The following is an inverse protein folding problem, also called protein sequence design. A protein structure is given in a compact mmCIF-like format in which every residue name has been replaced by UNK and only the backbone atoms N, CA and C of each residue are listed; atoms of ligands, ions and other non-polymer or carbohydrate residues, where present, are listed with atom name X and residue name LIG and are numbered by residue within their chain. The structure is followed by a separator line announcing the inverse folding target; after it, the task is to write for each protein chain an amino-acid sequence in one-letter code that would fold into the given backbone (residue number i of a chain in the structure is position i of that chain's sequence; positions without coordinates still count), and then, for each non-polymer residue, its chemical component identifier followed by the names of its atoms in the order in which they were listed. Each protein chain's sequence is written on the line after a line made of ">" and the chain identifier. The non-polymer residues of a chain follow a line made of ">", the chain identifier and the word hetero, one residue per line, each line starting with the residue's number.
data_IF_798761660109
#
_entry.id   IF_798761660109
#
_cell.length_a   1.000
_cell.length_b   1.000
_cell.length_c   1.000
_cell.angle_alpha   90.00
_cell.angle_beta   90.00
_cell.angle_gamma   90.00
#
_symmetry.space_group_name_H-M   'P 1'
#
loop_
_entity.id
_entity.type
_entity.pdbx_description
1 polymer ?
#
# COMPACT_ATOMS: atom_id res chain seq x y z
N UNK A 1 -89.40 4.43 -2.29
CA UNK A 1 -88.40 3.43 -2.44
C UNK A 1 -86.82 4.44 -2.63
N UNK A 2 -86.06 3.84 -2.22
CA UNK A 2 -84.61 4.79 -2.58
C UNK A 2 -83.45 4.74 -3.58
N UNK A 3 -83.04 5.91 -4.18
CA UNK A 3 -82.29 5.52 -5.05
C UNK A 3 -81.16 6.69 -4.39
N UNK A 4 -80.03 6.02 -3.92
CA UNK A 4 -78.57 7.05 -3.87
C UNK A 4 -77.89 7.19 -5.70
N UNK A 5 -77.91 8.37 -5.68
CA UNK A 5 -76.53 8.87 -6.86
C UNK A 5 -75.49 9.22 -6.49
N UNK A 6 -74.43 8.66 -5.84
CA UNK A 6 -72.97 8.81 -5.54
C UNK A 6 -72.28 10.39 -6.09
N UNK A 7 -72.53 11.25 -5.57
CA UNK A 7 -71.55 12.55 -6.01
C UNK A 7 -70.32 12.21 -5.72
N UNK A 8 -69.44 11.74 -7.06
CA UNK A 8 -68.26 11.65 -7.15
C UNK A 8 -67.57 13.09 -7.27
N UNK A 9 -66.71 13.69 -6.38
CA UNK A 9 -66.12 14.84 -6.16
C UNK A 9 -65.00 14.56 -7.53
N UNK A 10 -65.30 15.14 -8.15
CA UNK A 10 -64.33 15.64 -9.51
C UNK A 10 -62.92 16.77 -8.71
N UNK A 11 -61.85 16.37 -8.08
CA UNK A 11 -60.71 16.82 -7.98
C UNK A 11 -60.58 18.57 -9.03
N UNK A 12 -61.19 19.49 -8.98
CA UNK A 12 -60.64 20.44 -9.77
C UNK A 12 -59.15 20.83 -9.60
N UNK A 13 -58.43 20.45 -10.74
CA UNK A 13 -57.03 20.42 -10.95
C UNK A 13 -57.03 22.13 -11.48
N UNK A 14 -56.97 23.10 -11.07
CA UNK A 14 -56.12 24.18 -11.36
C UNK A 14 -55.54 24.97 -12.86
N UNK A 15 -56.59 25.07 -13.72
CA UNK A 15 -56.37 25.48 -14.92
C UNK A 15 -54.92 25.96 -15.55
N UNK A 16 -53.90 25.43 -15.79
CA UNK A 16 -52.78 26.47 -16.24
C UNK A 16 -53.35 27.09 -17.54
N UNK A 17 -53.41 28.60 -16.89
CA UNK A 17 -53.62 29.35 -18.39
C UNK A 17 -52.99 30.83 -17.24
N UNK A 18 -51.81 31.15 -18.37
CA UNK A 18 -51.02 32.46 -17.59
C UNK A 18 -50.20 32.16 -16.54
N UNK A 19 -49.34 31.07 -16.77
CA UNK A 19 -47.76 30.79 -16.27
C UNK A 19 -46.93 30.90 -17.37
N UNK A 20 -46.29 32.07 -16.25
CA UNK A 20 -44.74 32.80 -17.93
C UNK A 20 -44.31 31.64 -18.04
N UNK A 21 -44.33 30.88 -19.20
CA UNK A 21 -43.67 29.85 -19.61
C UNK A 21 -42.62 29.74 -18.94
N UNK A 22 -41.59 31.33 -19.78
CA UNK A 22 -40.45 31.32 -19.21
C UNK A 22 -39.81 31.40 -17.96
N UNK A 23 -40.43 31.85 -16.92
CA UNK A 23 -40.42 31.83 -15.08
C UNK A 23 -40.46 30.15 -14.90
N UNK A 24 -41.66 29.42 -15.60
CA UNK A 24 -41.68 27.95 -15.45
C UNK A 24 -40.27 27.22 -15.94
N UNK A 25 -39.65 27.83 -16.75
CA UNK A 25 -38.48 27.16 -17.63
C UNK A 25 -37.49 27.40 -16.83
N UNK A 26 -37.18 28.53 -16.21
CA UNK A 26 -35.92 28.92 -15.46
C UNK A 26 -36.16 27.98 -13.85
N UNK A 27 -37.33 27.94 -13.18
CA UNK A 27 -37.30 27.55 -12.16
C UNK A 27 -37.02 25.69 -12.54
N UNK A 28 -37.57 25.05 -13.37
CA UNK A 28 -36.85 24.15 -13.81
C UNK A 28 -35.37 23.91 -13.73
N UNK A 29 -34.72 24.62 -15.08
CA UNK A 29 -33.07 25.08 -14.70
C UNK A 29 -32.38 24.91 -13.94
N UNK A 30 -32.90 25.98 -12.55
CA UNK A 30 -32.36 26.00 -11.37
C UNK A 30 -32.89 24.93 -10.25
N UNK A 31 -33.54 23.87 -10.32
CA UNK A 31 -34.25 22.52 -9.93
C UNK A 31 -33.16 21.87 -10.07
N UNK A 32 -32.66 21.44 -11.81
CA UNK A 32 -31.82 20.57 -12.40
C UNK A 32 -30.04 20.82 -12.12
N UNK A 33 -30.02 22.12 -11.70
CA UNK A 33 -28.31 22.73 -11.50
C UNK A 33 -28.19 22.27 -9.76
N UNK A 34 -29.84 22.64 -9.58
CA UNK A 34 -29.75 22.11 -7.68
C UNK A 34 -29.16 20.10 -7.94
N UNK A 35 -30.18 19.67 -8.15
CA UNK A 35 -29.82 17.92 -8.27
C UNK A 35 -28.54 17.62 -9.00
N UNK A 36 -27.55 18.59 -9.51
CA UNK A 36 -26.43 18.11 -10.12
C UNK A 36 -25.30 18.93 -8.68
N UNK A 37 -25.75 19.62 -8.29
CA UNK A 37 -25.20 20.20 -7.33
C UNK A 37 -24.83 18.90 -5.91
N UNK A 38 -25.85 18.18 -5.90
CA UNK A 38 -25.67 17.46 -5.09
C UNK A 38 -24.97 16.14 -5.37
N UNK A 39 -24.11 15.73 -6.41
CA UNK A 39 -23.48 15.03 -6.96
C UNK A 39 -22.65 15.58 -6.86
N UNK A 40 -21.08 14.84 -6.18
CA UNK A 40 -19.87 15.12 -6.13
C UNK A 40 -19.22 15.02 -7.70
N UNK A 41 -18.64 17.01 -7.76
CA UNK A 41 -18.02 17.13 -9.36
C UNK A 41 -17.13 16.00 -10.19
N UNK A 42 -16.74 15.09 -8.51
CA UNK A 42 -15.20 14.19 -9.16
C UNK A 42 -16.14 13.06 -9.97
N UNK A 43 -17.45 13.32 -9.76
CA UNK A 43 -17.51 11.94 -11.52
C UNK A 43 -18.12 12.65 -12.43
N UNK A 44 -18.04 13.98 -12.63
CA UNK A 44 -18.58 14.36 -13.80
C UNK A 44 -16.76 14.77 -14.77
N UNK A 45 -16.15 15.42 -13.53
CA UNK A 45 -14.56 15.90 -14.25
C UNK A 45 -13.70 15.00 -13.97
N UNK A 46 -13.49 14.35 -15.39
CA UNK A 46 -12.04 13.19 -15.25
C UNK A 46 -10.98 13.99 -14.17
N UNK A 47 -10.31 12.50 -13.73
CA UNK A 47 -8.48 13.14 -13.21
C UNK A 47 -8.13 13.47 -14.08
N UNK A 48 -7.21 14.36 -14.70
CA UNK A 48 -5.85 14.73 -15.38
C UNK A 48 -5.29 13.54 -15.14
N UNK A 49 -4.82 12.72 -16.16
CA UNK A 49 -3.76 11.60 -15.83
C UNK A 49 -2.58 12.51 -15.53
N UNK A 50 -2.34 13.46 -14.97
CA UNK A 50 -0.93 13.65 -13.95
C UNK A 50 -0.90 13.82 -12.38
N UNK A 51 -2.62 13.85 -12.12
CA UNK A 51 -3.01 14.05 -10.88
C UNK A 51 -3.71 12.49 -10.27
N UNK A 52 -3.30 11.61 -10.89
CA UNK A 52 -3.34 10.07 -10.12
C UNK A 52 -2.14 10.04 -9.49
N UNK A 53 -2.89 9.70 -8.06
CA UNK A 53 -1.95 9.62 -7.10
C UNK A 53 -0.62 8.44 -7.18
N UNK A 54 0.76 9.61 -6.97
CA UNK A 54 1.94 8.76 -7.01
C UNK A 54 2.09 7.88 -6.76
N UNK A 55 2.19 6.50 -7.87
CA UNK A 55 2.78 5.73 -7.12
C UNK A 55 4.05 5.20 -6.36
N UNK A 56 3.74 4.98 -5.27
CA UNK A 56 5.13 5.09 -4.47
C UNK A 56 6.54 3.91 -4.78
N UNK A 57 6.00 2.95 -5.14
CA UNK A 57 7.10 2.72 -5.84
C UNK A 57 7.56 2.42 -6.68
N UNK A 58 8.96 2.46 -6.93
CA UNK A 58 10.16 3.26 -8.30
C UNK A 58 10.89 4.02 -7.81
N UNK A 59 10.48 5.02 -6.64
CA UNK A 59 10.96 6.50 -6.28
C UNK A 59 11.85 5.80 -5.24
N UNK A 60 12.88 6.92 -5.73
CA UNK A 60 14.09 7.24 -4.36
C UNK A 60 13.62 7.19 -3.27
N UNK A 61 14.57 7.42 -2.22
CA UNK A 61 14.13 7.76 -0.45
C UNK A 61 13.74 8.81 -0.38
N UNK A 62 14.33 9.62 -1.10
CA UNK A 62 14.58 11.19 -1.22
C UNK A 62 13.43 11.67 -1.80
N UNK A 63 13.02 11.33 -2.97
CA UNK A 63 11.68 11.79 -3.91
C UNK A 63 10.32 11.27 -3.15
N UNK A 64 10.65 9.98 -2.79
CA UNK A 64 9.61 9.54 -1.83
C UNK A 64 9.25 10.38 -0.51
N UNK A 65 10.45 11.30 0.25
CA UNK A 65 10.17 12.24 1.05
C UNK A 65 9.72 13.48 0.64
N UNK A 66 9.91 14.19 -0.43
CA UNK A 66 9.25 15.00 -1.25
C UNK A 66 8.10 14.72 -1.56
N UNK A 67 7.82 13.81 -2.29
CA UNK A 67 6.07 13.48 -2.76
C UNK A 67 5.42 13.53 -1.28
N UNK A 68 6.18 12.81 -0.23
CA UNK A 68 4.91 13.04 1.22
C UNK A 68 5.01 13.97 1.81
N UNK A 69 5.72 15.05 1.49
CA UNK A 69 6.07 16.53 2.02
C UNK A 69 4.98 16.92 1.37
N UNK A 70 4.85 16.88 0.04
CA UNK A 70 4.31 17.78 -1.17
C UNK A 70 2.23 17.45 -1.02
N UNK A 71 2.35 16.22 -0.37
CA UNK A 71 0.67 15.71 -0.37
C UNK A 71 0.39 16.15 1.21
N UNK A 72 1.35 16.13 2.06
CA UNK A 72 0.97 16.20 3.62
C UNK A 72 0.82 18.06 3.53
N UNK A 73 1.57 18.68 2.79
CA UNK A 73 1.13 20.22 2.31
C UNK A 73 -0.27 20.25 1.50
N UNK A 74 -0.52 19.69 0.84
CA UNK A 74 -2.16 19.46 -0.35
C UNK A 74 -2.89 19.56 0.42
N UNK A 75 -2.45 18.05 1.51
CA UNK A 75 -4.08 18.01 2.40
C UNK A 75 -4.37 19.75 3.61
N UNK A 76 -3.36 19.83 4.15
CA UNK A 76 -2.90 21.11 4.89
C UNK A 76 -3.99 22.40 3.90
N UNK A 77 -3.52 22.57 2.69
CA UNK A 77 -3.94 23.64 1.87
C UNK A 77 -5.41 23.36 1.70
N UNK A 78 -5.95 21.81 1.34
CA UNK A 78 -7.20 21.46 1.06
C UNK A 78 -8.00 21.89 2.30
N UNK A 79 -7.77 21.57 3.45
CA UNK A 79 -8.12 21.86 4.52
C UNK A 79 -8.72 23.52 4.88
N UNK A 80 -7.69 24.07 4.79
CA UNK A 80 -8.00 25.74 4.73
C UNK A 80 -8.81 26.14 3.58
N UNK A 81 -8.91 25.92 2.22
CA UNK A 81 -9.42 26.17 1.23
C UNK A 81 -10.80 25.21 1.86
N UNK A 82 -11.22 24.36 2.66
CA UNK A 82 -12.72 24.17 2.82
C UNK A 82 -13.10 25.22 4.14
N UNK A 83 -12.79 26.07 4.24
CA UNK A 83 -13.13 27.32 5.04
C UNK A 83 -12.94 28.53 4.53
N UNK A 84 -12.49 28.59 3.08
CA UNK A 84 -12.97 29.72 2.77
C UNK A 84 -14.01 30.61 1.66
N UNK A 85 -14.39 31.01 2.18
CA UNK A 85 -15.79 31.20 1.28
C UNK A 85 -15.67 31.75 -0.30
N UNK A 86 -14.04 32.15 -0.26
CA UNK A 86 -14.15 32.61 -1.68
C UNK A 86 -13.55 31.26 -3.02
N UNK A 87 -13.34 30.42 -2.68
CA UNK A 87 -13.27 28.86 -2.66
C UNK A 87 -13.68 27.76 -2.60
N UNK A 88 -15.44 27.88 -2.07
CA UNK A 88 -16.17 27.18 -2.04
C UNK A 88 -16.76 27.08 -3.66
N UNK A 89 -16.53 26.31 -4.50
CA UNK A 89 -17.45 26.20 -6.12
C UNK A 89 -18.14 25.29 -5.94
N UNK A 90 -19.39 25.58 -6.10
CA UNK A 90 -20.73 24.25 -6.55
C UNK A 90 -19.87 23.53 -7.55
N UNK A 91 -20.33 22.39 -8.07
CA UNK A 91 -20.17 21.24 -8.91
C UNK A 91 -20.23 21.83 -10.26
N UNK A 92 -21.03 22.42 -11.02
CA UNK A 92 -21.39 22.89 -11.73
C UNK A 92 -20.66 24.62 -12.34
N UNK A 93 -19.89 25.31 -11.26
CA UNK A 93 -19.18 26.46 -11.44
C UNK A 93 -17.58 25.37 -11.87
N UNK A 94 -17.37 23.81 -11.21
CA UNK A 94 -15.99 23.37 -11.24
C UNK A 94 -16.27 22.64 -13.36
N UNK A 95 -18.15 22.55 -13.40
CA UNK A 95 -17.89 21.88 -14.77
C UNK A 95 -17.52 22.94 -15.74
N UNK A 96 -18.20 24.50 -15.54
CA UNK A 96 -18.25 25.45 -16.61
C UNK A 96 -17.06 25.80 -16.82
N UNK A 97 -15.70 25.76 -15.84
CA UNK A 97 -14.79 26.17 -15.72
C UNK A 97 -13.68 25.33 -16.42
N UNK A 98 -13.90 24.13 -16.16
CA UNK A 98 -13.40 23.11 -16.98
C UNK A 98 -13.91 22.92 -18.74
N UNK A 99 -14.80 23.35 -19.31
CA UNK A 99 -15.70 23.68 -20.42
C UNK A 99 -15.12 24.80 -20.31
N UNK A 100 -14.62 26.33 -19.82
CA UNK A 100 -13.69 27.34 -20.43
C UNK A 100 -12.86 26.91 -20.48
N UNK A 101 -11.81 25.59 -20.07
CA UNK A 101 -10.81 25.56 -20.05
C UNK A 101 -10.53 24.63 -21.24
N UNK A 102 -11.30 24.13 -21.64
CA UNK A 102 -10.98 23.04 -22.66
C UNK A 102 -11.31 23.63 -23.97
N UNK A 103 -12.40 24.99 -23.97
CA UNK A 103 -12.37 25.91 -24.94
C UNK A 103 -11.06 26.94 -25.37
N UNK A 104 -10.33 27.45 -24.19
CA UNK A 104 -9.37 27.83 -24.32
C UNK A 104 -7.88 27.53 -24.85
N UNK A 105 -8.23 25.73 -24.60
CA UNK A 105 -7.34 25.26 -25.29
C UNK A 105 -7.49 24.53 -26.76
N UNK A 106 -8.16 24.39 -26.95
CA UNK A 106 -9.03 24.48 -28.42
C UNK A 106 -8.86 25.65 -29.24
N UNK A 107 -8.85 26.95 -28.82
CA UNK A 107 -8.50 28.57 -29.41
C UNK A 107 -7.01 28.61 -29.81
N UNK A 108 -6.46 28.04 -28.51
CA UNK A 108 -4.72 28.19 -28.51
C UNK A 108 -4.29 26.98 -29.61
N UNK A 109 -5.03 26.05 -30.18
CA UNK A 109 -4.39 25.35 -30.71
C UNK A 109 -4.89 25.88 -32.20
N UNK A 110 -5.94 26.71 -32.47
CA UNK A 110 -5.93 27.16 -34.05
C UNK A 110 -5.32 28.52 -34.24
N UNK A 111 -5.01 29.27 -33.19
CA UNK A 111 -3.91 31.08 -33.50
C UNK A 111 -2.90 30.00 -33.88
N UNK A 112 -2.47 28.55 -33.72
CA UNK A 112 -1.17 28.26 -34.11
C UNK A 112 -1.49 28.11 -35.49
N UNK A 113 -2.49 27.35 -36.65
CA UNK A 113 -2.18 27.29 -37.80
C UNK A 113 -2.65 28.57 -39.38
N UNK A 114 -2.72 29.64 -38.24
CA UNK A 114 -2.75 30.80 -39.18
C UNK A 114 -1.31 31.60 -39.74
N UNK A 115 -0.09 31.49 -39.32
CA UNK A 115 1.00 31.84 -39.94
C UNK A 115 1.95 31.14 -41.16
N UNK A 116 2.10 31.49 -42.37
CA UNK A 116 2.94 31.08 -43.21
C UNK A 116 2.47 30.60 -44.42
N UNK A 117 2.03 30.90 -45.28
CA UNK A 117 2.25 30.71 -46.66
C UNK A 117 3.22 31.61 -47.42
N UNK A 118 4.20 31.12 -47.68
CA UNK A 118 5.36 31.22 -48.97
C UNK A 118 6.32 30.44 -49.33
N UNK A 119 6.20 29.85 -50.90
CA UNK A 119 6.90 28.99 -50.97
C UNK A 119 8.52 29.48 -51.20
N UNK A 120 9.69 28.50 -51.40
CA UNK A 120 10.41 28.40 -52.02
C UNK A 120 11.63 27.31 -52.05
N UNK A 121 11.71 26.36 -53.02
CA UNK A 121 12.44 25.39 -53.38
C UNK A 121 13.79 25.18 -52.77
N UNK A 122 14.47 24.16 -52.15
CA UNK A 122 15.49 24.12 -51.11
C UNK A 122 15.53 22.20 -50.93
N UNK A 123 16.12 21.34 -52.19
CA UNK A 123 16.45 19.78 -51.72
C UNK A 123 17.36 20.14 -50.62
N UNK A 124 17.36 19.49 -49.49
CA UNK A 124 18.44 19.06 -48.66
C UNK A 124 18.03 17.63 -47.55
N UNK A 125 19.03 16.90 -48.36
CA UNK A 125 18.77 15.71 -48.18
C UNK A 125 19.59 15.34 -46.42
N UNK A 126 18.77 14.46 -45.44
CA UNK A 126 19.43 14.00 -44.13
C UNK A 126 18.72 13.05 -44.02
N UNK A 127 19.06 11.84 -43.31
CA UNK A 127 18.70 10.68 -42.90
C UNK A 127 17.80 10.78 -41.72
N UNK A 128 17.07 9.61 -41.49
CA UNK A 128 16.39 8.81 -40.23
C UNK A 128 14.77 9.32 -39.82
N UNK A 129 14.14 8.54 -40.46
CA UNK A 129 13.09 8.49 -39.69
C UNK A 129 12.33 7.73 -39.08
N UNK A 130 12.47 8.19 -37.15
CA UNK A 130 11.53 7.12 -36.49
C UNK A 130 10.47 6.59 -36.64
N UNK A 131 9.75 5.57 -37.32
CA UNK A 131 8.56 5.26 -37.30
C UNK A 131 7.68 6.06 -36.40
N UNK A 132 6.76 6.96 -36.94
CA UNK A 132 5.29 7.55 -36.21
C UNK A 132 4.78 6.54 -36.09
N UNK A 133 4.08 6.02 -34.68
CA UNK A 133 3.17 5.07 -34.56
C UNK A 133 1.93 5.20 -35.58
N UNK A 134 1.73 4.52 -36.26
CA UNK A 134 0.43 4.75 -37.22
C UNK A 134 -0.39 3.17 -36.45
N UNK A 135 -1.51 3.34 -35.91
CA UNK A 135 -2.05 2.12 -35.32
C UNK A 135 -3.03 1.54 -36.29
N UNK A 136 -2.81 1.74 -37.33
CA UNK A 136 -3.58 1.45 -38.57
C UNK A 136 -2.80 0.61 -39.79
N UNK A 137 -1.45 -0.32 -39.28
CA UNK A 137 -1.68 -1.00 -40.31
C UNK A 137 -1.57 -2.50 -39.96
N UNK A 138 -2.59 -3.23 -40.40
CA UNK A 138 -2.89 -5.18 -39.91
C UNK A 138 -2.24 -5.77 -40.12
N UNK A 139 -1.28 -6.02 -38.58
CA UNK A 139 0.15 -6.61 -39.13
C UNK A 139 -0.43 -7.80 -39.05
N UNK A 140 0.18 -8.57 -39.81
CA UNK A 140 0.46 -9.92 -40.55
C UNK A 140 0.71 -10.83 -38.63
N UNK A 141 -0.07 -12.11 -39.34
CA UNK A 141 -0.54 -13.16 -37.65
C UNK A 141 1.22 -13.54 -37.47
N UNK A 142 2.15 -13.40 -38.76
CA UNK A 142 3.67 -13.93 -38.42
C UNK A 142 4.52 -12.74 -37.62
N UNK A 143 4.56 -11.26 -38.43
CA UNK A 143 5.07 -10.70 -37.49
C UNK A 143 4.62 -10.58 -36.00
N UNK A 144 3.04 -10.82 -35.59
CA UNK A 144 3.09 -10.68 -34.17
C UNK A 144 3.65 -12.25 -33.35
N UNK A 145 3.94 -13.23 -34.19
CA UNK A 145 4.87 -14.43 -33.72
C UNK A 145 6.14 -13.80 -33.46
N UNK A 146 6.64 -13.27 -34.21
CA UNK A 146 8.11 -12.44 -33.84
C UNK A 146 8.13 -11.81 -32.92
N UNK A 147 6.99 -10.75 -32.65
CA UNK A 147 7.29 -9.85 -32.20
C UNK A 147 6.68 -10.64 -30.20
N UNK A 148 6.29 -11.55 -30.41
CA UNK A 148 5.46 -12.39 -28.83
C UNK A 148 7.18 -13.09 -28.69
N UNK A 149 7.80 -13.67 -29.60
CA UNK A 149 9.42 -14.45 -29.55
C UNK A 149 10.13 -13.50 -29.15
N UNK A 150 10.49 -12.22 -29.68
CA UNK A 150 11.67 -11.53 -29.41
C UNK A 150 11.15 -10.87 -27.99
N UNK A 151 10.04 -10.67 -27.23
CA UNK A 151 9.64 -10.37 -25.92
C UNK A 151 9.87 -10.96 -24.99
N UNK A 152 9.25 -12.37 -25.24
CA UNK A 152 9.74 -13.22 -24.16
C UNK A 152 11.27 -13.75 -24.55
N UNK A 153 12.14 -13.49 -25.26
CA UNK A 153 13.55 -13.71 -24.87
C UNK A 153 14.17 -12.41 -24.06
N UNK A 154 13.56 -11.14 -24.11
CA UNK A 154 13.89 -10.01 -23.67
C UNK A 154 13.62 -10.39 -22.08
N UNK A 155 12.41 -10.95 -21.80
CA UNK A 155 11.95 -11.50 -20.37
C UNK A 155 12.69 -12.52 -20.04
N UNK A 156 12.63 -13.40 -20.65
CA UNK A 156 13.84 -14.68 -20.68
C UNK A 156 15.47 -14.21 -19.85
N UNK A 157 16.28 -13.30 -20.60
CA UNK A 157 17.42 -12.34 -20.55
C UNK A 157 17.51 -11.96 -19.35
N UNK A 158 16.25 -11.13 -19.03
CA UNK A 158 16.35 -10.25 -17.93
C UNK A 158 16.00 -11.41 -17.02
N UNK A 159 15.64 -12.26 -16.87
CA UNK A 159 15.83 -13.41 -15.93
C UNK A 159 17.22 -13.84 -15.23
N UNK A 160 17.90 -14.76 -16.42
CA UNK A 160 19.10 -15.84 -16.51
C UNK A 160 20.05 -14.90 -16.96
N UNK A 161 21.21 -14.09 -16.32
CA UNK A 161 22.21 -13.30 -16.18
C UNK A 161 22.61 -13.02 -14.96
N UNK A 162 22.18 -14.00 -14.13
CA UNK A 162 22.86 -13.92 -12.90
C UNK A 162 23.56 -15.04 -12.53
N UNK A 163 23.69 -15.76 -13.64
CA UNK A 163 24.56 -17.00 -13.22
C UNK A 163 26.08 -17.05 -12.57
N UNK A 164 26.12 -17.64 -11.38
CA UNK A 164 28.05 -17.97 -10.83
C UNK A 164 28.66 -17.35 -10.49
N UNK A 165 29.27 -16.48 -11.41
CA UNK A 165 30.42 -15.14 -10.84
C UNK A 165 30.56 -14.59 -9.67
N UNK A 166 29.66 -14.32 -9.22
CA UNK A 166 28.84 -13.97 -7.83
C UNK A 166 29.30 -14.82 -6.31
N UNK A 167 29.49 -16.54 -6.73
CA UNK A 167 29.82 -17.41 -5.95
C UNK A 167 31.39 -16.88 -5.42
N UNK A 168 31.61 -16.96 -6.34
CA UNK A 168 33.48 -17.12 -6.28
C UNK A 168 34.09 -16.30 -5.76
N UNK A 169 33.68 -14.85 -5.80
CA UNK A 169 34.30 -13.36 -5.66
C UNK A 169 34.14 -13.27 -4.00
N UNK A 170 33.00 -14.12 -3.31
CA UNK A 170 32.04 -14.02 -2.48
C UNK A 170 32.91 -15.14 -1.30
N UNK A 171 33.80 -15.95 -1.92
CA UNK A 171 34.33 -16.70 -1.36
C UNK A 171 35.98 -16.75 -1.21
N UNK A 172 36.68 -16.09 -1.64
CA UNK A 172 37.73 -15.31 -1.85
C UNK A 172 38.14 -14.39 -0.98
N UNK A 173 36.70 -13.03 -0.83
CA UNK A 173 36.70 -12.56 0.20
C UNK A 173 36.38 -12.67 1.95
N UNK A 174 35.72 -14.14 2.00
CA UNK A 174 36.17 -15.22 3.20
C UNK A 174 36.84 -15.82 3.59
N UNK A 175 38.03 -16.28 2.58
CA UNK A 175 39.12 -16.69 3.35
C UNK A 175 40.27 -15.97 4.08
N UNK A 176 40.32 -14.84 3.38
CA UNK A 176 41.18 -13.37 3.74
C UNK A 176 40.59 -12.30 5.14
N UNK A 177 39.77 -13.50 5.77
CA UNK A 177 39.63 -12.98 7.60
C UNK A 177 39.53 -13.96 8.11
N UNK A 178 40.22 -14.38 8.63
CA UNK A 178 40.68 -15.07 10.16
C UNK A 178 39.37 -14.44 10.98
N UNK A 179 38.96 -15.23 11.89
CA UNK A 179 37.84 -14.82 13.12
C UNK A 179 38.69 -14.47 14.66
N UNK A 180 38.30 -13.26 15.19
CA UNK A 180 38.07 -13.06 16.25
C UNK A 180 37.01 -12.90 16.71
N UNK A 181 36.35 -13.92 17.56
CA UNK A 181 35.11 -13.88 18.27
C UNK A 181 33.97 -13.24 18.06
N UNK A 182 33.21 -14.51 17.68
CA UNK A 182 31.16 -14.66 17.72
C UNK A 182 31.26 -14.05 19.14
N UNK A 183 30.48 -13.19 18.77
CA UNK A 183 29.03 -13.37 20.01
C UNK A 183 27.84 -11.78 19.79
N UNK A 184 26.54 -11.84 19.14
CA UNK A 184 25.64 -10.95 19.16
C UNK A 184 25.34 -10.32 17.87
N UNK A 185 25.13 -10.73 16.67
CA UNK A 185 24.29 -10.48 16.10
C UNK A 185 22.50 -10.09 16.61
N UNK A 186 21.85 -9.27 16.22
CA UNK A 186 22.13 -7.67 15.46
C UNK A 186 20.76 -7.26 15.52
N UNK A 187 21.19 -5.75 14.61
CA UNK A 187 20.46 -4.63 15.03
C UNK A 187 19.12 -4.65 14.36
N UNK A 188 17.66 -4.53 14.49
CA UNK A 188 17.03 -3.23 14.16
C UNK A 188 16.37 -3.24 12.90
N UNK A 189 14.92 -3.98 12.96
CA UNK A 189 13.76 -2.88 12.17
C UNK A 189 12.64 -1.70 12.88
N UNK A 190 12.95 -0.62 12.75
CA UNK A 190 12.23 0.50 13.38
C UNK A 190 11.23 1.11 12.59
N UNK A 191 10.00 0.82 12.98
CA UNK A 191 8.81 1.84 12.31
C UNK A 191 9.29 2.65 13.39
N UNK A 192 9.10 3.57 12.62
CA UNK A 192 9.01 5.18 13.51
C UNK A 192 8.22 5.83 13.02
N UNK A 193 6.96 6.08 13.73
CA UNK A 193 5.52 6.51 13.64
C UNK A 193 6.32 8.26 14.23
N UNK A 194 5.66 9.31 13.50
CA UNK A 194 5.98 10.84 13.41
C UNK A 194 5.66 11.29 15.13
N UNK A 195 6.15 12.21 15.22
CA UNK A 195 5.73 13.92 15.35
C UNK A 195 6.95 14.48 15.62
N UNK A 196 6.79 15.70 14.58
CA UNK A 196 6.40 17.22 15.04
C UNK A 196 8.28 17.54 15.53
N UNK A 197 8.71 18.75 15.02
CA UNK A 197 8.66 19.78 14.34
C UNK A 197 9.61 20.89 14.74
N UNK A 198 9.69 21.44 13.36
CA UNK A 198 11.11 22.76 13.98
C UNK A 198 12.02 22.99 13.08
N UNK A 199 11.62 23.92 12.11
CA UNK A 199 12.88 24.44 11.02
C UNK A 199 13.99 24.69 11.47
N UNK A 200 14.94 24.88 10.77
CA UNK A 200 15.37 25.99 10.11
C UNK A 200 16.41 25.60 8.74
N UNK A 201 16.50 27.20 8.39
CA UNK A 201 16.96 27.41 6.87
C UNK A 201 18.47 27.82 7.24
N UNK A 202 18.87 27.82 5.77
CA UNK A 202 20.34 28.34 5.65
C UNK A 202 21.68 28.71 6.27
N UNK A 203 22.48 28.12 6.47
CA UNK A 203 23.85 28.43 6.62
C UNK A 203 24.23 30.44 5.86
N UNK A 204 24.00 30.92 6.36
CA UNK A 204 24.36 32.33 5.85
C UNK A 204 25.80 32.81 7.20
N UNK A 205 26.69 32.98 7.17
CA UNK A 205 27.74 33.40 7.67
C UNK A 205 27.58 34.83 8.03
N UNK A 206 27.66 35.26 9.57
CA UNK A 206 28.65 36.65 9.73
C UNK A 206 28.30 36.63 11.38
N UNK A 207 29.31 36.93 11.82
CA UNK A 207 30.01 37.84 13.09
C UNK A 207 28.69 38.36 14.22
N UNK A 208 29.91 38.09 14.99
CA UNK A 208 29.30 39.02 16.61
C UNK A 208 27.90 40.00 17.16
N UNK A 209 27.01 39.82 17.45
CA UNK A 209 27.05 40.44 18.74
C UNK A 209 26.04 40.21 19.79
N UNK A 210 25.92 41.24 21.00
CA UNK A 210 25.07 41.01 22.11
C UNK A 210 24.12 40.01 22.75
N UNK A 211 24.79 39.66 23.80
CA UNK A 211 24.59 39.67 25.28
C UNK A 211 22.98 40.00 25.49
N UNK A 212 21.66 39.62 25.05
CA UNK A 212 20.57 40.18 25.85
C UNK A 212 19.87 38.65 26.21
N UNK A 213 19.48 39.55 27.75
CA UNK A 213 18.57 38.34 28.53
C UNK A 213 17.68 37.14 28.12
N UNK A 214 18.06 35.57 28.11
CA UNK A 214 17.13 34.99 27.73
C UNK A 214 16.13 34.95 29.14
N UNK A 215 14.53 35.87 28.60
CA UNK A 215 13.79 35.55 29.58
C UNK A 215 13.40 33.86 29.99
N UNK A 216 13.25 32.65 30.30
CA UNK A 216 12.87 32.00 30.04
C UNK A 216 11.81 31.53 29.94
N UNK A 217 11.72 30.71 28.74
CA UNK A 217 10.35 30.41 27.87
C UNK A 217 10.01 29.15 28.99
N UNK A 218 8.68 29.27 29.52
CA UNK A 218 8.20 28.74 30.68
C UNK A 218 7.36 27.13 29.77
N UNK A 219 7.91 26.35 29.52
CA UNK A 219 7.48 25.64 28.15
C UNK A 219 6.41 24.86 29.41
N UNK A 220 4.95 25.12 29.15
CA UNK A 220 3.91 23.88 29.85
C UNK A 220 3.79 22.41 29.94
N UNK A 221 4.11 22.01 31.14
CA UNK A 221 4.51 20.61 31.02
C UNK A 221 6.23 20.40 31.66
N UNK A 222 6.99 20.70 31.42
CA UNK A 222 8.27 20.63 31.04
C UNK A 222 9.01 21.44 31.90
N UNK A 223 9.57 21.76 33.53
CA UNK A 223 10.22 22.37 34.28
C UNK A 223 11.66 22.21 33.96
N UNK A 224 12.48 23.28 32.94
CA UNK A 224 13.66 22.58 32.70
C UNK A 224 14.39 23.62 33.63
N UNK A 225 14.65 22.73 34.75
CA UNK A 225 16.12 23.41 35.92
C UNK A 225 17.35 23.30 34.77
N UNK A 226 17.29 24.66 35.03
CA UNK A 226 19.07 25.18 34.69
C UNK A 226 19.95 23.99 34.94
N UNK A 227 20.65 23.61 34.39
CA UNK A 227 21.86 23.01 34.38
C UNK A 227 21.60 21.09 34.11
N UNK A 228 20.78 20.81 33.74
CA UNK A 228 20.44 18.91 33.13
C UNK A 228 20.34 18.90 31.79
N UNK A 229 20.52 20.12 31.23
CA UNK A 229 20.50 19.96 29.34
C UNK A 229 21.20 19.25 28.64
N UNK A 230 21.70 17.68 29.15
CA UNK A 230 22.30 17.27 27.87
C UNK A 230 21.58 16.85 26.65
N UNK A 231 21.94 17.74 25.96
CA UNK A 231 21.91 18.06 24.45
C UNK A 231 21.30 16.85 24.03
N UNK A 232 20.16 17.10 23.16
CA UNK A 232 20.41 16.62 21.61
C UNK A 232 20.23 14.94 20.88
N UNK A 233 19.82 13.96 21.92
CA UNK A 233 19.66 12.62 21.60
C UNK A 233 18.54 11.42 22.42
N UNK A 234 17.87 11.52 22.19
CA UNK A 234 16.77 10.31 23.06
C UNK A 234 17.28 9.11 23.14
N UNK A 235 17.89 8.81 24.76
CA UNK A 235 18.65 7.60 24.66
C UNK A 235 17.95 6.60 24.60
N UNK A 236 18.44 5.54 23.97
CA UNK A 236 17.51 4.26 24.05
C UNK A 236 17.10 4.05 25.29
N UNK A 237 15.60 3.79 25.43
CA UNK A 237 15.05 2.71 26.97
C UNK A 237 16.11 1.59 26.80
N UNK A 238 16.18 1.18 28.08
CA UNK A 238 17.21 -0.19 28.44
C UNK A 238 16.11 -1.39 28.29
N UNK A 239 16.12 -2.61 28.24
CA UNK A 239 15.57 -3.56 28.39
C UNK A 239 15.13 -3.51 29.88
N UNK A 240 13.77 -4.02 29.52
CA UNK A 240 12.64 -4.20 30.97
C UNK A 240 13.36 -5.42 32.05
N UNK A 241 14.60 -6.12 31.22
CA UNK A 241 15.35 -7.27 31.83
C UNK A 241 16.22 -6.14 33.10
N UNK A 242 16.90 -5.51 31.89
CA UNK A 242 17.72 -4.62 32.36
C UNK A 242 17.77 -3.48 33.60
N UNK A 243 16.40 -3.23 33.06
CA UNK A 243 15.41 -2.00 34.38
C UNK A 243 15.36 -2.55 35.74
N UNK A 244 14.79 -4.43 35.62
CA UNK A 244 14.51 -5.28 36.41
C UNK A 244 15.36 -5.11 37.48
N UNK A 245 17.14 -5.70 36.85
CA UNK A 245 17.78 -5.98 37.59
C UNK A 245 18.99 -4.36 38.25
N UNK A 246 18.50 -3.35 37.53
CA UNK A 246 18.69 -2.06 38.28
C UNK A 246 17.65 -1.22 39.30
N UNK A 247 16.50 -2.18 39.48
CA UNK A 247 15.43 -1.99 40.67
C UNK A 247 16.05 -2.79 41.57
N UNK A 248 16.18 -3.85 41.41
CA UNK A 248 16.85 -4.94 42.61
C UNK A 248 17.93 -4.82 43.10
N UNK A 249 19.38 -3.99 42.21
CA UNK A 249 20.06 -3.52 43.08
C UNK A 249 20.11 -2.25 43.64
N UNK A 250 19.25 -1.57 43.40
CA UNK A 250 19.07 -0.24 43.78
C UNK A 250 17.81 -1.20 45.29
N UNK A 251 17.01 -2.03 45.45
CA UNK A 251 16.15 -2.69 47.01
C UNK A 251 17.45 -3.07 47.58
N UNK A 252 18.56 -3.63 47.16
CA UNK A 252 19.45 -4.38 47.77
C UNK A 252 20.27 -2.93 48.13
N UNK A 253 20.68 -1.88 48.19
CA UNK A 253 21.47 -1.20 48.45
C UNK A 253 20.93 -0.19 49.35
N UNK A 254 19.71 -0.05 49.09
CA UNK A 254 19.18 0.73 50.52
C UNK A 254 18.20 -0.20 51.29
N UNK A 255 19.22 -1.78 51.54
CA UNK A 255 18.51 -2.11 52.74
C UNK A 255 20.04 -2.57 53.67
N UNK A 256 21.19 -1.27 53.56
CA UNK A 256 22.11 -1.45 54.21
C UNK A 256 21.89 -0.29 55.15
N UNK A 257 22.02 -0.69 56.31
CA UNK A 257 21.80 -0.15 57.65
C UNK A 257 22.24 1.15 57.87
N UNK A 258 23.66 1.57 57.25
CA UNK A 258 24.43 2.56 57.33
C UNK A 258 24.44 3.97 56.43
N UNK A 259 24.18 3.07 54.93
CA UNK A 259 24.40 3.59 53.51
C UNK A 259 22.77 4.10 53.09
N UNK A 260 22.11 3.25 53.39
CA UNK A 260 20.83 2.97 52.66
C UNK A 260 19.84 4.04 52.82
N UNK A 261 19.66 4.45 54.49
CA UNK A 261 18.42 6.01 54.54
C UNK A 261 19.47 6.98 53.70
N UNK A 262 20.78 7.10 53.41
CA UNK A 262 21.32 8.14 52.18
C UNK A 262 20.86 7.64 50.63
N UNK A 263 21.15 6.61 50.63
CA UNK A 263 20.88 6.03 49.20
C UNK A 263 19.55 5.95 48.65
N UNK A 264 18.50 5.91 49.75
CA UNK A 264 17.36 6.08 49.38
C UNK A 264 16.72 7.33 49.53
N UNK A 265 17.39 8.18 50.52
CA UNK A 265 16.97 9.84 49.85
C UNK A 265 17.31 10.63 48.56
N UNK A 266 18.75 9.97 48.80
CA UNK A 266 19.26 10.58 47.26
C UNK A 266 18.68 10.35 45.72
N UNK A 267 17.96 8.76 45.93
CA UNK A 267 17.64 8.40 44.85
C UNK A 267 15.51 8.58 44.70
N UNK A 268 15.04 9.15 46.11
CA UNK A 268 13.83 9.79 45.55
C UNK A 268 14.15 11.21 45.38
N UNK A 269 14.94 11.69 45.86
CA UNK A 269 14.86 13.15 45.55
C UNK A 269 15.03 13.43 43.93
N UNK A 270 16.72 12.38 43.45
CA UNK A 270 16.75 12.02 41.89
C UNK A 270 15.04 11.89 41.12
N UNK A 271 14.61 10.99 41.70
CA UNK A 271 13.54 10.48 40.86
C UNK A 271 12.18 11.51 40.93
N UNK A 272 11.90 12.21 42.16
CA UNK A 272 11.38 13.50 42.32
C UNK A 272 11.53 14.43 40.84
N UNK A 273 13.31 14.79 41.08
CA UNK A 273 13.49 15.70 39.85
C UNK A 273 13.29 15.15 38.46
N UNK A 274 14.02 13.48 38.21
CA UNK A 274 13.19 13.26 37.00
C UNK A 274 11.53 13.54 36.14
N UNK A 275 10.69 13.37 37.54
CA UNK A 275 9.40 13.14 37.14
C UNK A 275 8.99 14.48 37.30
N UNK A 276 9.35 15.41 38.06
CA UNK A 276 8.83 16.78 37.53
C UNK A 276 9.43 17.35 36.03
N UNK A 277 11.04 16.93 35.51
CA UNK A 277 11.17 16.99 34.25
C UNK A 277 10.18 16.64 33.41
N UNK A 278 9.46 15.22 33.93
CA UNK A 278 8.39 14.72 32.62
C UNK A 278 9.00 13.16 32.10
N UNK A 279 10.67 12.86 33.05
CA UNK A 279 10.62 11.18 33.02
C UNK A 279 9.48 10.31 33.24
N UNK A 280 9.37 8.95 32.79
CA UNK A 280 8.42 8.29 33.23
C UNK A 280 9.31 7.39 33.93
N UNK A 281 9.58 7.45 35.24
CA UNK A 281 10.26 6.71 35.92
C UNK A 281 9.62 5.16 36.32
N UNK A 282 10.71 3.97 35.73
CA UNK A 282 9.99 2.89 36.25
C UNK A 282 11.23 1.83 37.27
N UNK A 283 11.06 2.32 39.03
CA UNK A 283 11.71 1.77 39.46
C UNK A 283 11.47 0.24 40.38
N UNK A 284 9.96 -0.14 40.24
CA UNK A 284 9.53 -1.01 40.92
C UNK A 284 9.61 -2.59 40.68
N UNK A 285 10.57 -3.41 40.87
CA UNK A 285 10.97 -4.51 40.99
C UNK A 285 9.38 -5.17 40.16
N UNK A 286 8.63 -5.71 41.17
CA UNK A 286 7.19 -6.39 41.17
C UNK A 286 6.46 -5.90 39.70
N UNK A 287 6.48 -4.59 39.83
CA UNK A 287 5.49 -4.11 38.42
C UNK A 287 6.12 -4.94 36.59
N UNK A 288 7.67 -4.39 37.21
CA UNK A 288 8.53 -5.16 35.79
C UNK A 288 8.71 -6.55 35.78
N UNK A 289 8.55 -7.41 36.86
CA UNK A 289 8.05 -9.12 36.48
C UNK A 289 7.03 -8.92 35.44
N UNK A 290 5.34 -8.09 36.30
CA UNK A 290 4.79 -8.05 35.75
C UNK A 290 4.50 -8.00 34.40
N UNK A 291 5.40 -6.90 33.78
CA UNK A 291 5.50 -6.53 32.46
C UNK A 291 6.23 -8.10 31.25
N UNK A 292 7.29 -8.44 31.99
CA UNK A 292 8.02 -9.25 31.06
C UNK A 292 7.35 -10.96 31.31
N UNK A 293 5.95 -11.07 32.36
CA UNK A 293 5.27 -12.25 31.95
C UNK A 293 4.39 -11.93 31.09
N UNK A 294 4.21 -10.55 31.19
CA UNK A 294 2.73 -10.53 30.10
C UNK A 294 3.37 -10.60 28.45
N UNK A 295 4.63 -9.83 28.78
CA UNK A 295 5.40 -9.97 27.21
C UNK A 295 5.45 -11.33 26.64
N UNK A 296 5.99 -12.29 27.82
CA UNK A 296 6.29 -13.75 27.32
C UNK A 296 4.85 -14.45 27.09
N UNK A 297 3.75 -14.04 27.56
CA UNK A 297 2.35 -14.56 27.51
C UNK A 297 1.83 -14.02 25.97
N UNK A 298 1.98 -13.19 25.99
CA UNK A 298 1.98 -12.35 24.10
C UNK A 298 2.47 -13.09 23.33
N UNK A 299 4.51 -13.34 23.83
CA UNK A 299 4.68 -13.97 22.50
C UNK A 299 4.51 -15.54 22.54
N UNK A 300 4.11 -15.97 23.74
CA UNK A 300 3.78 -17.68 23.42
C UNK A 300 2.34 -17.67 22.42
N UNK A 301 1.27 -16.75 22.62
CA UNK A 301 -0.06 -16.78 21.62
C UNK A 301 0.62 -16.71 20.46
N UNK A 302 1.67 -15.60 20.18
CA UNK A 302 2.04 -15.03 18.83
C UNK A 302 2.50 -16.99 18.04
N UNK A 303 3.80 -17.12 18.74
CA UNK A 303 4.04 -18.24 18.32
C UNK A 303 3.19 -19.26 17.78
N UNK A 304 2.21 -19.71 18.99
CA UNK A 304 1.33 -20.71 18.88
C UNK A 304 0.70 -20.34 17.31
N UNK A 305 -0.28 -19.17 17.60
CA UNK A 305 -1.28 -18.56 15.69
C UNK A 305 0.23 -19.07 14.98
N UNK A 306 1.18 -18.38 15.19
CA UNK A 306 2.04 -18.67 13.53
C UNK A 306 2.10 -20.63 13.59
N UNK A 307 2.59 -21.85 14.19
CA UNK A 307 2.36 -22.74 13.92
C UNK A 307 1.29 -23.37 13.62
N UNK A 308 0.09 -22.71 14.09
CA UNK A 308 -1.42 -22.93 13.57
C UNK A 308 -1.48 -22.32 11.90
N UNK A 309 -0.96 -21.23 11.66
CA UNK A 309 -0.76 -20.93 10.26
C UNK A 309 -0.25 -21.84 9.77
N UNK A 310 1.08 -22.27 9.70
CA UNK A 310 1.62 -23.18 9.00
C UNK A 310 1.50 -24.74 9.09
N UNK A 311 0.61 -25.15 10.25
CA UNK A 311 -0.14 -26.40 9.81
C UNK A 311 -0.83 -25.91 9.59
N UNK A 312 -2.33 -25.53 9.05
CA UNK A 312 -3.09 -25.23 8.21
C UNK A 312 -2.73 -25.05 6.60
N UNK A 313 -1.57 -24.09 6.36
CA UNK A 313 -0.64 -24.29 5.13
C UNK A 313 -0.48 -25.68 4.55
N UNK A 314 0.04 -26.15 4.91
CA UNK A 314 0.74 -27.53 5.56
C UNK A 314 -0.44 -29.24 4.70
N UNK A 315 -1.57 -28.85 5.96
CA UNK A 315 -2.60 -29.47 5.54
C UNK A 315 -3.34 -28.88 4.60
N UNK A 316 -3.36 -27.99 3.94
CA UNK A 316 -4.22 -27.28 2.96
C UNK A 316 -3.45 -27.65 1.54
N UNK A 317 -1.89 -27.65 1.16
CA UNK A 317 -0.94 -28.43 0.72
C UNK A 317 -1.01 -29.99 0.25
N UNK A 318 -1.22 -30.58 1.59
CA UNK A 318 -1.77 -32.06 1.59
C UNK A 318 -2.58 -32.62 1.02
N UNK A 319 -3.42 -31.38 1.23
CA UNK A 319 -5.09 -32.57 0.83
C UNK A 319 -5.19 -32.06 -0.86
N UNK A 320 -4.47 -30.85 -1.24
CA UNK A 320 -4.15 -30.65 -2.37
C UNK A 320 -3.33 -31.84 -3.52
N UNK A 321 -2.45 -32.23 -2.98
CA UNK A 321 -1.65 -33.29 -3.39
C UNK A 321 -1.95 -34.30 -3.24
N UNK A 322 -3.13 -34.73 -2.17
CA UNK A 322 -3.80 -35.67 -2.23
C UNK A 322 -4.83 -36.44 -3.18
N UNK A 323 -5.69 -35.22 -3.01
CA UNK A 323 -6.89 -34.60 -4.32
C UNK A 323 -6.12 -35.16 -6.06
N UNK A 324 -4.85 -34.34 -6.10
CA UNK A 324 -4.13 -34.83 -7.46
C UNK A 324 -3.54 -36.29 -7.43
N UNK A 325 -3.57 -37.18 -6.32
CA UNK A 325 -2.76 -37.93 -6.50
C UNK A 325 -4.18 -39.24 -6.55
N UNK A 326 -5.47 -39.32 -6.03
CA UNK A 326 -6.58 -39.54 -6.14
C UNK A 326 -6.65 -39.61 -8.03
N UNK A 327 -7.02 -38.57 -8.60
CA UNK A 327 -7.43 -38.01 -9.82
C UNK A 327 -6.81 -38.34 -10.57
N UNK A 328 -4.92 -38.75 -10.71
CA UNK A 328 -4.44 -39.46 -11.07
C UNK A 328 -4.63 -40.87 -11.40
N UNK A 329 -4.63 -41.64 -10.06
CA UNK A 329 -4.98 -42.96 -9.98
C UNK A 329 -6.98 -43.63 -10.81
N UNK A 330 -7.48 -42.32 -10.08
CA UNK A 330 -8.74 -42.53 -10.92
C UNK A 330 -8.47 -42.22 -12.77
N UNK A 331 -7.56 -41.56 -13.21
CA UNK A 331 -7.28 -41.86 -14.61
C UNK A 331 -7.04 -42.77 -14.94
N UNK A 332 -5.96 -43.67 -14.26
CA UNK A 332 -5.61 -44.64 -14.72
C UNK A 332 -6.17 -45.84 -14.54
N UNK A 333 -7.02 -45.38 -13.59
CA UNK A 333 -8.59 -46.92 -13.47
C UNK A 333 -8.80 -46.79 -14.33
N UNK A 334 -9.48 -45.96 -14.81
CA UNK A 334 -10.01 -45.47 -16.25
C UNK A 334 -9.56 -45.98 -17.42
N UNK A 335 -8.57 -45.85 -17.63
CA UNK A 335 -7.48 -46.30 -19.17
C UNK A 335 -7.40 -47.78 -18.86
N UNK A 336 -7.56 -48.54 -17.69
CA UNK A 336 -6.90 -49.79 -17.44
C UNK A 336 -8.17 -50.41 -17.85
N UNK A 337 -9.74 -49.90 -17.49
CA UNK A 337 -11.20 -50.14 -17.41
C UNK A 337 -11.28 -49.99 -19.06
N UNK A 338 -11.05 -49.01 -19.70
CA UNK A 338 -11.38 -48.60 -21.21
C UNK A 338 -10.22 -49.96 -22.29
N UNK A 339 -9.32 -50.49 -21.47
CA UNK A 339 -8.79 -51.79 -22.13
C UNK A 339 -9.14 -52.79 -21.92
N UNK A 340 -9.83 -53.17 -20.08
CA UNK A 340 -10.58 -54.23 -20.10
C UNK A 340 -11.62 -54.38 -21.32
N UNK A 341 -12.86 -53.17 -21.21
CA UNK A 341 -13.74 -53.51 -21.96
C UNK A 341 -13.39 -53.41 -23.52
N UNK A 342 -12.38 -52.89 -23.68
CA UNK A 342 -12.07 -53.32 -25.23
C UNK A 342 -11.49 -54.68 -25.83
N UNK A 343 -11.22 -55.21 -24.61
CA UNK A 343 -11.09 -56.57 -24.70
C UNK A 343 -12.11 -57.59 -24.88
N UNK A 344 -12.73 -57.14 -23.93
CA UNK A 344 -14.59 -58.08 -23.41
C UNK A 344 -15.44 -57.45 -25.05
N UNK A 345 -14.78 -56.28 -25.19
CA UNK A 345 -16.03 -56.05 -26.25
C UNK A 345 -15.27 -56.56 -27.53
N UNK A 346 -14.24 -56.73 -27.92
CA UNK A 346 -13.38 -58.06 -28.90
C UNK A 346 -13.62 -59.27 -28.65
N UNK A 347 -13.97 -59.89 -27.76
CA UNK A 347 -14.17 -61.40 -27.50
C UNK A 347 -15.36 -61.52 -27.45
N UNK A 348 -16.37 -60.54 -26.54
CA UNK A 348 -17.82 -60.61 -27.19
C UNK A 348 -18.46 -60.43 -28.74
N UNK A 349 -17.83 -60.31 -29.43
CA UNK A 349 -17.66 -59.58 -31.41
C UNK A 349 -18.17 -60.53 -32.03
N UNK A 350 -19.45 -61.10 -32.30
CA UNK A 350 -19.97 -62.27 -32.95
C UNK A 350 -18.67 -62.14 -34.45
N UNK A 351 -17.83 -62.73 -34.55
CA UNK A 351 -17.06 -63.51 -35.68
C UNK A 351 -18.39 -63.50 -36.59
N UNK A 352 -17.67 -64.11 -38.05
CA UNK A 352 -18.44 -64.13 -39.32
C UNK A 352 -19.21 -65.79 -39.05
N UNK A 353 -18.75 -66.69 -37.48
CA UNK A 353 -19.25 -68.05 -37.73
C UNK A 353 -19.99 -67.77 -36.53
N UNK A 354 -20.55 -66.95 -35.56
CA UNK A 354 -20.95 -66.60 -34.78
C UNK A 354 -20.47 -67.08 -33.39
N UNK A 355 -21.16 -66.78 -32.57
CA UNK A 355 -19.99 -66.53 -31.12
C UNK A 355 -19.74 -67.96 -30.49
N UNK A 356 -18.80 -68.32 -30.62
CA UNK A 356 -17.87 -70.07 -30.57
C UNK A 356 -18.25 -69.52 -28.64
N UNK A 357 -18.41 -70.75 -27.78
CA UNK A 357 -18.83 -71.00 -26.46
C UNK A 357 -17.27 -71.44 -26.34
N UNK A 358 -16.23 -71.07 -26.15
CA UNK A 358 -15.33 -72.19 -26.00
C UNK A 358 -14.27 -72.14 -26.35
N UNK A 359 -12.95 -72.60 -25.87
CA UNK A 359 -11.69 -72.39 -26.03
C UNK A 359 -11.75 -73.98 -27.15
N UNK A 360 -10.99 -73.87 -27.92
CA UNK A 360 -11.19 -75.33 -28.62
C UNK A 360 -10.06 -76.02 -28.52
N UNK A 361 -9.38 -76.41 -27.59
CA UNK A 361 -8.48 -77.07 -26.67
C UNK A 361 -8.88 -77.49 -25.01
N UNK A 362 -10.22 -77.83 -25.05
CA UNK A 362 -11.35 -78.44 -23.74
C UNK A 362 -12.11 -79.42 -24.10
N UNK A 363 -12.16 -80.20 -25.45
CA UNK A 363 -12.12 -81.42 -25.85
C UNK A 363 -11.00 -82.40 -26.04
N UNK A 364 -10.29 -83.30 -24.73
CA UNK A 364 -9.52 -84.10 -25.11
C UNK A 364 -10.87 -85.46 -24.84
N UNK A 365 -10.70 -86.09 -25.63
CA UNK A 365 -11.13 -87.41 -25.53
C UNK A 365 -10.10 -87.55 -25.45
N UNK A 366 -10.84 -89.29 -24.57
CA UNK A 366 -9.61 -90.35 -24.09
C UNK A 366 -8.62 -91.03 -25.00
#
# INVERSE_FOLDING_TARGET
>A
MKSKKDASQQLLQPTLSDVDLKALIHEHSLFFDHLVDLIPARFYVPVPDGQERPWFHGLSKAAKASAKKESRENLKKARRARFNPDKSASTIDILNKAIEEDKKSLDAVEEHENHGNSGSDGEAQVDDPRPVDNENRSLTYEELRQRLHRRIEELRGNRNTRSNNKAEEKEKRKKNKKPQNAEGDGPWNKRKKDESGGDNEEHRNKNQRNKRTKNDDISYGKINLGGMDERGMKKRKLSKQQELEKAKRLEEAKKDPSKGKMIAEKHSWKAAMSRAVGEKVHDDPRLLQKGLKKEKKQHQKHAEKWKERIKSQKMVKEERQKARNSNIRDRIHQKKMRRIEKREKKLLRPGFEGRKEGYINDLLPM
#
